data_IF_259925156629
#
_entry.id   IF_259925156629
#
_cell.length_a   1.000
_cell.length_b   1.000
_cell.length_c   1.000
_cell.angle_alpha   90.00
_cell.angle_beta   90.00
_cell.angle_gamma   90.00
#
_symmetry.space_group_name_H-M   'P 1'
#
loop_
_entity.id
_entity.type
_entity.pdbx_description
1 polymer ?
#
# COMPACT_ATOMS: atom_id res chain seq x y z
N UNK A 1 53.99 -24.34 -26.30
CA UNK A 1 53.53 -23.33 -26.22
C UNK A 1 54.25 -22.87 -24.93
N UNK A 2 54.55 -21.18 -24.81
CA UNK A 2 55.29 -20.78 -24.24
C UNK A 2 54.54 -20.45 -22.55
N UNK A 3 55.09 -20.40 -21.72
CA UNK A 3 54.48 -20.39 -20.46
C UNK A 3 53.57 -19.13 -20.60
N UNK A 4 54.02 -18.07 -20.38
CA UNK A 4 53.12 -16.62 -20.99
C UNK A 4 52.21 -16.78 -21.90
N UNK A 5 52.39 -17.78 -23.18
CA UNK A 5 51.12 -18.08 -23.88
C UNK A 5 49.72 -18.84 -23.21
N UNK A 6 49.80 -19.56 -22.11
CA UNK A 6 49.37 -20.31 -21.22
C UNK A 6 48.82 -19.27 -19.90
N UNK A 7 49.38 -18.30 -19.60
CA UNK A 7 49.04 -17.66 -18.91
C UNK A 7 48.06 -16.36 -19.17
N UNK A 8 48.42 -16.18 -20.41
CA UNK A 8 47.37 -15.04 -21.08
C UNK A 8 45.98 -15.87 -21.75
N UNK A 9 46.73 -16.77 -21.63
CA UNK A 9 44.77 -17.68 -22.01
C UNK A 9 43.97 -18.13 -20.78
N UNK A 10 44.79 -18.13 -20.08
CA UNK A 10 43.80 -18.00 -18.28
C UNK A 10 43.30 -16.76 -18.05
N UNK A 11 43.81 -15.87 -18.25
CA UNK A 11 43.76 -14.49 -17.98
C UNK A 11 42.28 -13.99 -18.39
N UNK A 12 42.94 -14.21 -20.16
CA UNK A 12 41.19 -14.26 -21.08
C UNK A 12 39.91 -14.93 -20.35
N UNK A 13 40.22 -16.22 -20.23
CA UNK A 13 38.83 -17.02 -19.72
C UNK A 13 38.32 -16.72 -18.31
N UNK A 14 39.56 -16.40 -17.65
CA UNK A 14 39.25 -15.70 -16.38
C UNK A 14 38.14 -14.49 -16.55
N UNK A 15 38.45 -13.48 -16.90
CA UNK A 15 38.10 -12.21 -17.44
C UNK A 15 36.67 -12.30 -18.30
N UNK A 16 36.72 -13.55 -19.21
CA UNK A 16 35.30 -13.77 -19.92
C UNK A 16 34.05 -14.34 -18.45
N UNK A 17 34.62 -14.81 -17.80
CA UNK A 17 33.94 -15.36 -16.80
C UNK A 17 33.29 -14.10 -15.75
N UNK A 18 34.27 -13.77 -15.48
CA UNK A 18 34.29 -11.88 -14.74
C UNK A 18 33.21 -11.34 -15.35
N UNK A 19 33.02 -11.04 -16.76
CA UNK A 19 32.55 -10.28 -17.30
C UNK A 19 30.62 -11.28 -17.16
N UNK A 20 30.64 -12.20 -17.82
CA UNK A 20 29.41 -13.08 -17.53
C UNK A 20 29.44 -12.75 -16.07
N UNK A 21 29.30 -13.15 -14.95
CA UNK A 21 28.94 -12.96 -13.56
C UNK A 21 28.21 -11.55 -13.32
N UNK A 22 29.13 -10.32 -13.87
CA UNK A 22 28.96 -8.78 -13.89
C UNK A 22 27.53 -8.74 -14.55
N UNK A 23 27.40 -9.22 -15.85
CA UNK A 23 26.37 -9.39 -16.82
C UNK A 23 25.34 -9.88 -15.69
N UNK A 24 25.27 -11.26 -15.35
CA UNK A 24 24.22 -11.85 -14.64
C UNK A 24 23.88 -11.16 -13.56
N UNK A 25 25.00 -10.11 -12.97
CA UNK A 25 24.23 -9.49 -11.56
C UNK A 25 23.79 -8.33 -11.68
N UNK A 26 24.32 -7.12 -13.12
CA UNK A 26 23.35 -6.45 -13.66
C UNK A 26 22.05 -6.54 -14.05
N UNK A 27 21.62 -8.18 -14.29
CA UNK A 27 20.62 -7.96 -14.89
C UNK A 27 19.44 -8.33 -13.80
N UNK A 28 19.97 -9.09 -12.71
CA UNK A 28 19.12 -9.59 -11.34
C UNK A 28 18.67 -8.13 -11.08
N UNK A 29 20.31 -7.33 -10.85
CA UNK A 29 19.68 -5.69 -10.54
C UNK A 29 18.36 -4.93 -10.75
N UNK A 30 18.25 -4.91 -12.08
CA UNK A 30 17.66 -4.60 -13.25
C UNK A 30 16.33 -5.03 -12.90
N UNK A 31 15.90 -6.47 -12.99
CA UNK A 31 15.00 -6.75 -12.40
C UNK A 31 14.01 -6.67 -11.09
N UNK A 32 15.18 -6.43 -10.12
CA UNK A 32 15.03 -6.35 -9.12
C UNK A 32 14.45 -4.59 -9.05
N UNK A 33 15.31 -3.45 -9.72
CA UNK A 33 14.39 -2.47 -9.41
C UNK A 33 13.55 -1.84 -10.60
N UNK A 34 13.10 -3.02 -11.28
CA UNK A 34 11.55 -3.07 -11.86
C UNK A 34 10.72 -3.41 -10.59
N UNK A 35 11.20 -4.15 -9.90
CA UNK A 35 10.18 -4.72 -8.63
C UNK A 35 10.27 -3.84 -7.71
N UNK A 36 11.13 -3.09 -7.10
CA UNK A 36 11.08 -2.35 -6.60
C UNK A 36 10.81 -0.40 -7.04
N UNK A 37 9.38 -0.22 -7.08
CA UNK A 37 9.41 0.55 -7.69
C UNK A 37 9.81 1.96 -6.67
N UNK A 38 10.69 3.01 -7.18
CA UNK A 38 11.44 3.91 -5.86
C UNK A 38 10.34 4.52 -4.76
N UNK A 39 10.49 3.33 -3.48
CA UNK A 39 9.50 4.61 -2.50
C UNK A 39 10.31 5.88 -2.11
N UNK A 40 10.36 7.01 -2.93
CA UNK A 40 11.44 7.73 -2.85
C UNK A 40 10.55 8.99 -3.84
N UNK A 41 10.10 10.19 -3.27
CA UNK A 41 9.93 11.15 -3.43
C UNK A 41 9.95 11.99 -4.57
N UNK A 42 8.74 11.30 -5.25
CA UNK A 42 8.10 11.71 -6.22
C UNK A 42 7.06 10.62 -6.61
N UNK A 43 5.88 10.72 -5.58
CA UNK A 43 4.50 9.99 -5.33
C UNK A 43 3.67 11.64 -5.31
N UNK A 44 3.91 12.15 -6.98
CA UNK A 44 2.63 12.95 -7.09
C UNK A 44 1.66 12.82 -6.45
N UNK A 45 1.53 12.98 -5.01
CA UNK A 45 0.35 13.04 -3.97
C UNK A 45 -0.91 14.12 -4.55
N UNK A 46 -1.53 13.15 -5.48
CA UNK A 46 -2.75 13.89 -5.89
C UNK A 46 -3.66 13.38 -5.31
N UNK A 47 -4.62 14.17 -4.68
CA UNK A 47 -5.72 13.66 -3.89
C UNK A 47 -5.69 14.13 -1.88
N UNK A 48 -6.34 14.08 -1.24
CA UNK A 48 -6.53 14.79 -0.18
C UNK A 48 -5.47 14.32 0.65
N UNK A 49 -4.58 15.29 0.98
CA UNK A 49 -3.23 14.98 2.11
C UNK A 49 -3.65 14.73 3.62
N UNK A 50 -2.71 13.93 4.24
CA UNK A 50 -2.53 13.60 5.55
C UNK A 50 -3.29 15.50 6.37
N UNK A 51 -4.02 15.55 6.74
CA UNK A 51 -4.93 16.76 7.75
C UNK A 51 -5.94 17.15 6.90
N UNK A 52 -5.64 16.97 5.78
CA UNK A 52 -7.38 17.28 4.93
C UNK A 52 -8.89 16.67 4.86
N UNK A 53 -9.88 17.58 4.92
CA UNK A 53 -11.30 17.06 5.14
C UNK A 53 -10.95 15.99 3.76
N UNK A 54 -11.89 15.15 4.07
CA UNK A 54 -12.33 14.30 2.61
C UNK A 54 -14.23 15.03 2.26
N UNK A 55 -14.61 14.68 1.14
CA UNK A 55 -15.80 14.89 0.69
C UNK A 55 -17.01 14.19 1.52
N UNK A 56 -17.79 14.43 1.13
CA UNK A 56 -19.11 13.85 1.66
C UNK A 56 -19.16 12.90 0.63
N UNK A 57 -19.23 11.62 0.50
CA UNK A 57 -19.84 10.40 -0.22
C UNK A 57 -20.50 8.79 0.36
N UNK A 58 -21.60 8.75 -0.59
CA UNK A 58 -22.66 7.76 0.19
C UNK A 58 -22.01 6.31 -0.68
N UNK A 59 -21.39 5.64 -0.51
CA UNK A 59 -20.70 4.60 -0.68
C UNK A 59 -21.77 3.39 -1.01
N UNK A 60 -22.70 2.94 -1.68
CA UNK A 60 -23.14 1.20 -1.76
C UNK A 60 -21.85 0.64 -1.36
N UNK A 61 -22.37 -0.72 -0.30
CA UNK A 61 -21.58 -1.77 -0.27
C UNK A 61 -21.96 -3.17 -1.36
N UNK A 62 -21.05 -4.19 -1.19
CA UNK A 62 -21.96 -4.77 -2.18
C UNK A 62 -22.96 -5.79 -1.56
N UNK A 63 -23.35 -5.77 -0.10
CA UNK A 63 -24.36 -6.17 0.72
C UNK A 63 -25.75 -5.28 0.44
N UNK A 64 -25.39 -4.46 0.38
CA UNK A 64 -26.88 -2.99 -0.23
C UNK A 64 -26.58 -2.46 0.76
N UNK A 65 -25.87 -2.24 1.94
CA UNK A 65 -25.74 -1.30 2.99
C UNK A 65 -24.98 0.10 2.70
N UNK A 66 -25.03 1.39 3.20
CA UNK A 66 -24.57 2.52 2.74
C UNK A 66 -23.29 2.60 3.90
N UNK A 67 -21.87 3.06 3.46
CA UNK A 67 -20.75 3.66 3.92
C UNK A 67 -20.65 5.20 3.97
N UNK A 68 -20.78 5.86 4.78
CA UNK A 68 -20.84 7.38 4.19
C UNK A 68 -19.19 7.96 4.60
N UNK A 69 -18.85 8.56 4.26
CA UNK A 69 -17.47 8.68 3.84
C UNK A 69 -17.04 10.68 4.28
N UNK A 70 -16.16 11.27 5.17
CA UNK A 70 -16.33 12.38 5.35
C UNK A 70 -17.15 13.11 6.59
N UNK A 71 -18.59 12.23 6.89
CA UNK A 71 -19.28 12.25 7.65
C UNK A 71 -18.52 12.16 9.35
N UNK A 72 -18.78 12.92 10.51
CA UNK A 72 -18.50 12.65 11.36
C UNK A 72 -18.87 11.32 12.24
N UNK A 73 -17.51 10.80 12.85
CA UNK A 73 -18.07 9.14 13.01
C UNK A 73 -18.03 9.39 14.53
N UNK A 74 -17.80 8.11 15.29
CA UNK A 74 -17.13 7.65 16.64
C UNK A 74 -16.04 6.55 16.39
N UNK A 75 -16.16 6.32 15.27
CA UNK A 75 -14.54 5.42 15.14
C UNK A 75 -13.65 5.91 13.50
N UNK A 76 -12.36 5.34 13.89
CA UNK A 76 -11.55 5.82 12.47
C UNK A 76 -12.32 4.84 11.35
N UNK A 77 -12.30 5.44 10.03
CA UNK A 77 -12.39 4.41 9.03
C UNK A 77 -10.74 4.13 7.87
N UNK A 78 -10.96 3.07 7.72
CA UNK A 78 -9.70 2.47 7.11
C UNK A 78 -10.09 1.78 5.74
N UNK A 79 -9.81 2.45 4.56
CA UNK A 79 -10.22 2.30 2.87
C UNK A 79 -9.20 1.78 2.50
N UNK A 80 -9.13 0.25 2.30
CA UNK A 80 -8.21 -0.79 1.90
C UNK A 80 -8.66 -0.67 0.38
N UNK A 81 -7.76 -0.21 -0.24
CA UNK A 81 -7.81 -0.86 -1.98
C UNK A 81 -7.25 -1.85 -2.39
N UNK A 82 -8.15 -2.35 -3.24
CA UNK A 82 -7.90 -3.73 -3.46
C UNK A 82 -8.71 -4.04 -4.97
N UNK A 83 -7.72 -5.28 -5.76
CA UNK A 83 -8.51 -5.93 -6.91
C UNK A 83 -8.14 -6.89 -6.52
N UNK A 84 -9.35 -8.01 -7.45
CA UNK A 84 -9.39 -9.42 -7.13
C UNK A 84 -8.37 -9.89 -8.10
N UNK A 85 -7.54 -9.31 -9.08
CA UNK A 85 -6.70 -10.08 -9.73
C UNK A 85 -4.94 -9.78 -8.88
N UNK A 86 -5.12 -9.01 -8.03
CA UNK A 86 -4.19 -8.61 -7.28
C UNK A 86 -3.10 -9.55 -5.96
N UNK A 87 -2.21 -10.40 -6.68
CA UNK A 87 -1.77 -11.09 -5.83
C UNK A 87 -1.15 -10.98 -3.90
N UNK A 88 -0.86 -9.39 -3.94
CA UNK A 88 0.00 -8.96 -2.92
C UNK A 88 -1.53 -8.50 -1.92
N UNK A 89 -2.85 -8.11 -2.62
CA UNK A 89 -4.13 -7.97 -1.99
C UNK A 89 -4.47 -8.76 -1.03
N UNK A 90 -4.97 -10.03 -1.75
CA UNK A 90 -4.90 -11.47 -1.24
C UNK A 90 -3.92 -11.31 -0.18
N UNK A 91 -2.97 -12.09 -0.28
CA UNK A 91 -2.01 -12.04 0.85
C UNK A 91 -2.56 -10.92 2.21
N UNK A 92 -2.66 -10.30 1.88
CA UNK A 92 -3.12 -9.35 3.40
C UNK A 92 -4.43 -9.59 3.97
N UNK A 93 -5.13 -9.94 2.97
CA UNK A 93 -7.04 -10.11 3.37
C UNK A 93 -6.51 -10.79 5.45
N UNK A 94 -5.75 -11.78 5.03
CA UNK A 94 -6.17 -12.60 6.46
C UNK A 94 -5.93 -11.32 7.47
N UNK A 95 -4.41 -10.34 7.25
CA UNK A 95 -4.34 -9.84 8.41
C UNK A 95 -5.06 -8.51 8.22
N UNK A 96 -5.74 -8.19 7.22
CA UNK A 96 -7.09 -7.05 7.38
C UNK A 96 -8.22 -7.57 8.34
N UNK A 97 -8.62 -8.67 8.03
CA UNK A 97 -10.10 -9.26 9.01
C UNK A 97 -9.37 -9.43 10.70
N UNK A 98 -8.07 -9.37 10.81
CA UNK A 98 -7.18 -9.80 11.97
C UNK A 98 -7.27 -8.51 12.57
N UNK A 99 -7.02 -7.39 11.88
CA UNK A 99 -6.85 -6.22 12.74
C UNK A 99 -8.22 -5.51 12.77
N UNK A 100 -9.36 -5.95 11.90
CA UNK A 100 -10.61 -5.29 12.03
C UNK A 100 -11.09 -6.14 13.47
N UNK A 101 -10.64 -7.25 13.90
CA UNK A 101 -11.11 -8.22 14.90
C UNK A 101 -10.56 -7.04 16.39
N UNK A 102 -9.36 -7.30 16.28
CA UNK A 102 -8.22 -6.43 17.15
C UNK A 102 -8.62 -4.77 17.58
N UNK A 103 -9.22 -4.13 16.46
CA UNK A 103 -9.10 -2.58 16.61
C UNK A 103 -10.91 -2.18 16.29
N UNK A 104 -11.93 -3.39 16.28
CA UNK A 104 -13.13 -3.42 16.41
C UNK A 104 -13.63 -1.80 16.93
N UNK A 105 -13.42 -1.50 18.02
CA UNK A 105 -13.29 -0.55 19.16
C UNK A 105 -13.45 0.83 18.78
N UNK A 106 -12.82 1.26 17.69
CA UNK A 106 -11.84 2.39 17.29
C UNK A 106 -12.06 2.32 15.90
N UNK A 107 -11.59 1.20 15.05
CA UNK A 107 -11.75 1.31 13.36
C UNK A 107 -12.60 0.39 12.68
N UNK A 108 -13.16 0.85 11.86
CA UNK A 108 -13.81 -0.03 10.72
C UNK A 108 -12.79 0.39 9.30
N UNK A 109 -13.30 -1.19 9.27
CA UNK A 109 -12.28 -1.24 7.89
C UNK A 109 -12.95 -1.94 6.86
N UNK A 110 -12.93 -1.15 5.65
CA UNK A 110 -13.92 -1.11 4.20
C UNK A 110 -13.17 -1.55 3.32
N UNK A 111 -13.48 -2.90 2.46
CA UNK A 111 -12.54 -2.63 1.48
C UNK A 111 -13.22 -1.84 -0.20
N UNK A 112 -12.27 -1.37 -0.70
CA UNK A 112 -12.81 -0.85 -1.60
C UNK A 112 -12.36 -1.00 -3.28
N UNK A 113 -13.01 -0.90 -4.27
CA UNK A 113 -12.12 -1.02 -5.81
C UNK A 113 -13.19 -0.16 -6.57
N UNK A 114 -12.87 -0.50 -7.69
CA UNK A 114 -13.75 -0.28 -8.74
C UNK A 114 -13.86 -1.43 -9.68
N UNK A 115 -15.19 -1.29 -10.89
CA UNK A 115 -15.49 -2.22 -11.75
C UNK A 115 -16.25 -3.11 -11.52
N UNK A 116 -16.58 -4.57 -12.67
CA UNK A 116 -17.91 -5.18 -12.37
C UNK A 116 -18.29 -5.61 -11.25
N UNK A 117 -19.48 -5.29 -10.94
CA UNK A 117 -19.75 -6.19 -9.24
C UNK A 117 -20.36 -7.41 -9.36
N UNK A 118 -20.61 -8.44 -10.57
CA UNK A 118 -20.44 -10.02 -10.53
C UNK A 118 -19.06 -10.53 -9.92
N UNK A 119 -17.62 -9.87 -10.91
CA UNK A 119 -16.70 -10.20 -10.77
C UNK A 119 -15.95 -10.04 -9.28
N UNK A 120 -16.71 -8.84 -8.78
CA UNK A 120 -15.94 -8.57 -7.34
C UNK A 120 -17.43 -9.75 -6.17
N UNK A 121 -18.16 -10.01 -6.58
CA UNK A 121 -19.14 -10.66 -5.68
C UNK A 121 -18.63 -12.25 -5.70
N UNK A 122 -18.46 -12.48 -6.62
CA UNK A 122 -17.78 -13.34 -6.72
C UNK A 122 -16.75 -13.89 -6.04
N UNK A 123 -15.50 -12.91 -6.32
CA UNK A 123 -14.29 -12.52 -5.62
C UNK A 123 -14.82 -12.74 -3.87
N UNK A 124 -15.51 -12.03 -3.72
CA UNK A 124 -16.01 -11.69 -1.72
C UNK A 124 -16.24 -12.96 -1.28
N UNK A 125 -17.43 -13.62 -2.23
CA UNK A 125 -17.78 -14.97 -1.84
C UNK A 125 -16.82 -16.03 -2.18
N UNK A 126 -15.85 -16.26 -3.02
CA UNK A 126 -14.56 -16.79 -3.23
C UNK A 126 -13.76 -17.01 -1.53
N UNK A 127 -13.06 -15.37 -1.46
CA UNK A 127 -11.95 -15.31 -0.65
C UNK A 127 -12.91 -15.01 1.08
N UNK A 128 -13.96 -15.03 1.12
CA UNK A 128 -14.63 -15.41 2.75
C UNK A 128 -14.43 -13.55 3.20
N UNK A 129 -15.25 -12.71 2.53
CA UNK A 129 -14.22 -11.12 2.95
C UNK A 129 -14.57 -10.98 4.41
N UNK A 130 -15.63 -11.12 4.71
CA UNK A 130 -16.71 -11.11 6.47
C UNK A 130 -16.14 -9.40 6.20
N UNK A 131 -15.84 -8.24 5.29
CA UNK A 131 -15.84 -7.10 5.39
C UNK A 131 -16.59 -6.24 4.66
N UNK A 132 -16.92 -4.90 4.97
CA UNK A 132 -17.69 -4.03 3.64
C UNK A 132 -17.20 -4.05 2.71
N UNK A 133 -17.84 -3.97 1.59
CA UNK A 133 -16.53 -3.89 0.41
C UNK A 133 -17.38 -3.16 -0.52
N UNK A 134 -16.82 -1.81 -1.25
CA UNK A 134 -17.28 -0.90 -1.68
C UNK A 134 -17.01 -0.92 -2.83
N UNK A 135 -17.73 -0.62 -4.09
CA UNK A 135 -17.36 -0.41 -5.33
C UNK A 135 -17.77 1.06 -5.96
N UNK A 136 -16.42 1.47 -5.76
CA UNK A 136 -17.09 3.30 -6.63
C UNK A 136 -15.31 4.04 -7.13
N UNK A 137 -15.59 3.76 -8.72
CA UNK A 137 -14.35 4.58 -9.11
C UNK A 137 -14.37 6.13 -8.38
N UNK A 138 -15.29 6.69 -8.48
CA UNK A 138 -15.38 8.03 -7.49
C UNK A 138 -14.46 8.31 -6.43
N UNK A 139 -14.66 7.02 -5.43
CA UNK A 139 -13.82 6.87 -4.76
C UNK A 139 -12.51 6.89 -4.37
N UNK A 140 -11.83 6.02 -5.66
CA UNK A 140 -10.91 5.67 -6.27
C UNK A 140 -9.87 6.89 -6.65
N UNK A 141 -10.59 7.61 -7.79
CA UNK A 141 -10.56 9.10 -8.10
C UNK A 141 -10.08 9.97 -7.45
N UNK A 142 -10.91 10.01 -6.29
CA UNK A 142 -11.22 11.11 -5.17
C UNK A 142 -9.62 10.95 -4.49
N UNK A 143 -9.45 9.80 -4.01
CA UNK A 143 -7.67 9.49 -3.47
C UNK A 143 -6.94 9.34 -4.44
N UNK A 144 -7.02 9.61 -5.60
CA UNK A 144 -6.06 9.40 -6.61
C UNK A 144 -5.22 8.32 -6.68
N UNK A 145 -5.85 7.15 -6.52
CA UNK A 145 -5.26 5.40 -6.55
C UNK A 145 -4.21 4.95 -7.28
N UNK A 146 -3.54 5.18 -7.68
CA UNK A 146 -2.59 4.27 -9.06
C UNK A 146 -1.94 3.23 -9.10
N UNK A 147 -1.67 2.58 -7.85
CA UNK A 147 -1.24 1.68 -7.04
C UNK A 147 -1.99 0.95 -6.05
N UNK A 148 -1.60 -0.19 -6.07
CA UNK A 148 -2.33 -1.77 -5.32
C UNK A 148 -1.87 -2.40 -5.18
N UNK A 149 -1.62 -2.87 -3.88
CA UNK A 149 -2.52 -2.16 -2.54
C UNK A 149 -2.19 -0.89 -1.97
N UNK A 150 -3.29 -0.54 -1.37
CA UNK A 150 -3.60 1.20 -0.74
C UNK A 150 -4.01 1.51 -0.02
N UNK A 151 -4.06 1.82 1.18
CA UNK A 151 -4.63 1.94 2.40
C UNK A 151 -5.04 3.58 3.05
N UNK A 152 -6.18 4.06 3.05
CA UNK A 152 -6.34 5.41 3.64
C UNK A 152 -7.39 5.31 4.94
N UNK A 153 -6.36 6.02 6.21
CA UNK A 153 -7.21 5.91 7.38
C UNK A 153 -7.50 7.86 7.57
N UNK A 154 -9.00 7.11 7.88
CA UNK A 154 -9.45 8.94 8.03
C UNK A 154 -10.12 8.88 9.05
N UNK A 155 -9.66 9.84 10.49
CA UNK A 155 -10.49 10.02 11.67
C UNK A 155 -11.83 10.10 11.78
N UNK A 156 -12.22 9.94 13.04
CA UNK A 156 -13.58 10.22 13.05
C UNK A 156 -14.43 11.89 13.02
N UNK A 157 -13.14 13.01 12.62
CA UNK A 157 -13.46 13.95 12.57
C UNK A 157 -13.45 14.33 10.66
N UNK A 158 -13.55 13.21 9.77
CA UNK A 158 -13.74 13.14 8.47
C UNK A 158 -12.23 13.94 8.08
N UNK A 159 -10.81 13.96 8.88
CA UNK A 159 -10.03 14.10 8.13
C UNK A 159 -9.20 12.32 7.65
N UNK A 160 -8.20 12.91 6.81
CA UNK A 160 -7.44 12.02 6.21
C UNK A 160 -6.04 12.23 7.60
N UNK A 161 -6.09 10.41 8.13
CA UNK A 161 -4.84 10.50 9.29
C UNK A 161 -3.82 10.06 8.81
N UNK A 162 -3.85 9.50 8.05
CA UNK A 162 -2.52 8.61 7.35
C UNK A 162 -3.05 8.06 6.09
N UNK A 163 -1.85 7.43 4.85
CA UNK A 163 -2.55 6.73 3.81
C UNK A 163 -1.10 6.50 2.78
N UNK A 164 -0.80 5.13 2.60
CA UNK A 164 -0.19 4.61 1.69
C UNK A 164 -0.07 3.66 1.01
N UNK A 165 0.91 2.88 -0.16
CA UNK A 165 0.76 1.80 -0.39
C UNK A 165 1.42 0.84 1.16
N UNK A 166 0.97 -0.37 1.06
CA UNK A 166 0.59 -1.49 1.56
C UNK A 166 1.18 -2.72 1.41
N UNK A 167 2.24 -3.29 1.49
CA UNK A 167 3.04 -4.46 1.05
C UNK A 167 2.62 -5.46 2.03
N UNK A 168 2.61 -5.51 3.23
CA UNK A 168 2.72 -6.26 4.62
C UNK A 168 1.81 -5.92 5.67
N UNK A 169 1.85 -6.78 6.52
CA UNK A 169 1.01 -6.17 7.95
C UNK A 169 1.35 -5.56 8.79
N UNK A 170 2.93 -5.52 8.67
CA UNK A 170 3.36 -4.18 9.64
C UNK A 170 3.39 -2.68 8.70
N UNK A 171 2.92 -2.50 7.87
CA UNK A 171 2.70 -1.21 7.02
C UNK A 171 0.78 -0.84 7.39
N UNK A 172 0.08 -2.12 7.55
CA UNK A 172 -0.96 -1.90 7.88
C UNK A 172 -0.98 -1.03 9.57
N UNK A 173 -0.49 -1.72 10.00
CA UNK A 173 0.40 -1.21 11.39
C UNK A 173 0.43 -0.09 12.01
N UNK A 174 1.53 0.42 10.99
CA UNK A 174 2.09 1.90 11.16
C UNK A 174 1.36 3.17 10.63
N UNK A 175 0.04 2.64 9.67
CA UNK A 175 -1.17 3.71 9.54
C UNK A 175 -1.39 3.73 10.72
N UNK A 176 -1.74 3.14 11.86
CA UNK A 176 -2.35 3.24 12.81
C UNK A 176 -1.69 3.87 13.73
N UNK A 177 -0.68 3.56 14.23
CA UNK A 177 0.56 4.31 14.77
C UNK A 177 0.87 5.86 14.36
N UNK A 178 0.78 5.98 13.06
CA UNK A 178 0.71 6.94 12.33
C UNK A 178 -0.29 8.13 13.20
N UNK A 179 -1.79 7.71 13.25
CA UNK A 179 -2.53 8.28 13.62
C UNK A 179 -2.59 8.66 15.12
N UNK A 180 -2.30 7.53 16.22
CA UNK A 180 -2.30 7.61 17.41
C UNK A 180 -1.06 8.41 17.40
N UNK A 181 0.17 8.67 17.25
CA UNK A 181 0.95 10.19 17.02
C UNK A 181 0.71 10.84 16.62
N UNK A 182 -0.10 11.16 16.15
CA UNK A 182 -0.68 12.65 15.10
C UNK A 182 0.35 13.12 13.95
N UNK A 183 0.78 11.75 13.15
CA UNK A 183 2.39 12.81 12.66
C UNK A 183 1.79 11.83 11.06
N UNK A 184 1.76 12.64 10.44
CA UNK A 184 1.43 11.96 9.03
C UNK A 184 2.38 11.19 8.19
N UNK A 185 3.60 10.83 8.59
CA UNK A 185 5.26 9.87 8.31
C UNK A 185 5.96 9.92 9.23
N UNK A 186 6.98 8.82 9.34
CA UNK A 186 8.22 8.72 10.15
C UNK A 186 8.87 9.77 10.08
N UNK A 187 9.01 10.41 8.74
CA UNK A 187 9.89 11.79 8.26
C UNK A 187 9.32 13.07 9.15
N UNK A 188 7.71 12.76 9.04
CA UNK A 188 7.32 14.18 10.15
C UNK A 188 7.19 14.08 11.60
N UNK A 189 7.48 12.77 12.25
CA UNK A 189 7.72 12.35 13.59
C UNK A 189 9.15 12.40 13.73
N UNK A 190 10.33 12.47 12.90
CA UNK A 190 11.58 12.61 13.30
C UNK A 190 12.11 14.06 13.59
N UNK A 191 11.04 14.91 12.14
CA UNK A 191 11.28 16.29 12.11
C UNK A 191 10.39 17.00 13.01
N UNK A 192 9.71 16.70 13.69
CA UNK A 192 8.73 17.09 15.02
C UNK A 192 9.84 16.54 16.43
N UNK A 193 10.56 15.61 16.56
CA UNK A 193 11.42 15.09 17.38
C UNK A 193 12.65 15.90 17.97
N UNK A 194 13.21 16.30 16.35
CA UNK A 194 14.43 17.45 16.42
C UNK A 194 13.74 18.47 16.45
N UNK A 195 12.98 19.07 16.50
CA UNK A 195 11.90 20.65 16.63
C UNK A 195 11.90 20.14 18.29
N UNK A 196 11.56 19.51 19.01
CA UNK A 196 11.11 19.42 20.49
C UNK A 196 12.32 18.90 21.15
N UNK A 197 13.62 18.95 20.34
CA UNK A 197 14.91 18.54 21.32
C UNK A 197 15.99 19.92 21.34
N UNK A 198 15.20 20.84 20.63
CA UNK A 198 16.50 22.22 19.99
C UNK A 198 15.82 23.61 21.11
#
# INVERSE_FOLDING_TARGET
MSPLAIAVALLFVLNAGLILVVLALARQVGVLHERVSPIGALSLEHGPKVGDLVPELVLPTLSGDNIVLGAAATRSKMFFFLSPTCPVCKKLLPALRALAAAESDRLDIVLASDGDHTEHAAFAAREKLGLPYVLSAELGMTFRIGKLPYAVLIGPDGTVRAKGLVNNREQLESLLTAEDHGVASMQDFMRRQREAAA
#
